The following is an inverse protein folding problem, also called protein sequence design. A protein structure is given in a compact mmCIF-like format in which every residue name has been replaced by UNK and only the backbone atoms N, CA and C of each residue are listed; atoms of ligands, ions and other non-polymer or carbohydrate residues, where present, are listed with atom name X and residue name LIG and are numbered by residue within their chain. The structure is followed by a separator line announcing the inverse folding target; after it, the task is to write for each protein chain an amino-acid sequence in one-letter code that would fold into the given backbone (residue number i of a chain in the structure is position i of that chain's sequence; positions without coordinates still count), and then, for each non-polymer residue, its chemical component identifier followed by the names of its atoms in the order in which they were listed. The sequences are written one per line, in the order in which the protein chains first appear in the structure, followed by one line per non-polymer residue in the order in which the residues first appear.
data_IF_603312437325
#
_entry.id   IF_603312437325
#
_cell.length_a   1.000
_cell.length_b   1.000
_cell.length_c   1.000
_cell.angle_alpha   90.00
_cell.angle_beta   90.00
_cell.angle_gamma   90.00
#
_symmetry.space_group_name_H-M   'P 1'
#
loop_
_entity.id
_entity.type
_entity.pdbx_description
1 polymer ?
#
# COMPACT_ATOMS: atom_id res chain seq x y z
N UNK A 1 9.48 -17.87 14.57
CA UNK A 1 9.13 -16.37 15.17
C UNK A 1 9.75 -15.37 14.30
N UNK A 2 11.01 -15.64 14.89
CA UNK A 2 11.54 -14.30 14.19
C UNK A 2 11.80 -14.27 12.39
N UNK A 3 11.35 -15.70 12.55
CA UNK A 3 12.05 -16.04 10.72
C UNK A 3 10.47 -15.98 9.61
N UNK A 4 9.64 -16.01 10.74
CA UNK A 4 7.80 -15.69 9.95
C UNK A 4 7.81 -14.05 9.90
N UNK A 5 8.03 -13.13 11.11
CA UNK A 5 8.15 -11.81 10.91
C UNK A 5 8.54 -11.32 10.20
N UNK A 6 10.28 -11.86 9.78
CA UNK A 6 10.91 -11.63 8.42
C UNK A 6 10.78 -11.76 7.46
N UNK A 7 9.77 -13.18 6.96
CA UNK A 7 9.16 -13.79 5.86
C UNK A 7 7.84 -12.41 5.62
N UNK A 8 6.99 -12.23 6.70
CA UNK A 8 5.87 -11.55 6.31
C UNK A 8 6.50 -9.87 6.15
N UNK A 9 7.83 -9.56 6.65
CA UNK A 9 8.55 -7.94 6.26
C UNK A 9 8.82 -8.05 4.95
N UNK A 10 9.43 -9.10 4.44
CA UNK A 10 10.10 -9.21 3.08
C UNK A 10 8.85 -9.34 2.25
N UNK A 11 7.74 -9.99 2.33
CA UNK A 11 6.65 -9.75 1.54
C UNK A 11 5.34 -8.79 1.36
N UNK A 12 5.53 -7.90 2.78
CA UNK A 12 5.11 -6.65 2.32
C UNK A 12 5.75 -5.85 2.07
N UNK A 13 7.16 -5.46 2.10
CA UNK A 13 8.13 -4.40 1.13
C UNK A 13 7.91 -4.86 -0.35
N UNK A 14 7.32 -6.19 -0.64
CA UNK A 14 7.61 -6.75 -2.14
C UNK A 14 6.20 -6.05 -2.72
N UNK A 15 5.39 -6.38 -1.58
CA UNK A 15 3.92 -5.78 -2.55
C UNK A 15 3.60 -4.22 -2.52
N UNK A 16 4.25 -3.58 -1.32
CA UNK A 16 4.22 -2.39 -1.44
C UNK A 16 5.15 -1.61 -2.81
N UNK A 17 6.51 -2.25 -2.73
CA UNK A 17 7.21 -1.67 -4.28
C UNK A 17 6.20 -2.04 -5.52
N UNK A 18 5.62 -3.41 -5.62
CA UNK A 18 5.36 -3.85 -6.81
C UNK A 18 3.71 -2.42 -6.89
N UNK A 19 3.13 -2.50 -5.69
CA UNK A 19 1.90 -1.27 -6.08
C UNK A 19 2.91 -0.11 -6.30
N UNK A 20 4.13 0.41 -5.50
CA UNK A 20 3.99 1.66 -5.87
C UNK A 20 4.53 1.91 -7.79
N UNK A 21 5.23 1.08 -7.77
CA UNK A 21 5.81 0.78 -9.47
C UNK A 21 4.79 1.39 -10.34
N UNK A 22 3.26 0.41 -10.54
CA UNK A 22 2.67 0.07 -10.90
C UNK A 22 1.81 1.47 -10.68
N UNK A 23 1.36 2.00 -10.11
CA UNK A 23 0.84 3.22 -9.14
C UNK A 23 1.60 4.49 -9.89
N UNK A 24 2.96 4.50 -9.94
CA UNK A 24 3.86 5.84 -11.07
C UNK A 24 3.73 5.09 -12.13
N UNK A 25 3.96 3.99 -12.65
CA UNK A 25 3.56 3.64 -14.28
C UNK A 25 2.64 4.50 -14.79
N UNK A 26 1.07 4.29 -14.00
CA UNK A 26 -0.17 4.45 -14.76
C UNK A 26 -0.74 5.82 -14.29
N UNK A 27 0.10 6.49 -13.37
CA UNK A 27 -0.36 8.07 -12.79
C UNK A 27 0.38 8.89 -12.94
N UNK A 28 1.86 8.84 -13.57
CA UNK A 28 2.92 9.61 -13.72
C UNK A 28 2.64 10.77 -15.03
N UNK A 29 1.45 10.65 -15.69
CA UNK A 29 1.42 11.60 -16.61
C UNK A 29 0.83 12.44 -16.04
N UNK A 30 -0.04 11.94 -15.29
CA UNK A 30 -0.91 13.15 -14.45
C UNK A 30 -0.20 13.71 -13.16
N UNK A 31 0.48 13.03 -12.61
CA UNK A 31 1.36 13.47 -11.34
C UNK A 31 2.05 14.61 -12.09
N UNK A 32 2.81 14.39 -13.30
CA UNK A 32 3.81 14.79 -13.63
C UNK A 32 3.62 16.50 -13.98
N UNK A 33 2.57 17.10 -14.41
CA UNK A 33 1.74 17.85 -13.83
C UNK A 33 0.88 19.19 -13.08
N UNK A 34 1.08 17.85 -12.19
CA UNK A 34 0.58 18.61 -10.66
C UNK A 34 1.66 19.49 -9.93
N UNK A 35 1.01 20.63 -9.57
CA UNK A 35 1.97 21.32 -8.68
C UNK A 35 1.43 20.91 -7.14
N UNK A 36 0.30 20.04 -6.91
CA UNK A 36 -0.53 19.97 -5.64
C UNK A 36 0.97 18.79 -4.80
N UNK A 37 1.10 19.20 -3.53
CA UNK A 37 1.65 17.87 -2.91
C UNK A 37 0.59 17.08 -2.39
N UNK A 38 0.60 15.69 -2.81
CA UNK A 38 -0.89 14.86 -2.21
C UNK A 38 -0.42 14.49 -0.57
N UNK A 39 1.33 14.47 -0.61
CA UNK A 39 1.70 14.10 1.10
C UNK A 39 1.69 14.65 2.11
N UNK A 40 0.91 14.27 2.66
CA UNK A 40 0.73 15.46 4.44
C UNK A 40 2.06 14.68 5.12
N UNK A 41 2.20 15.70 6.10
CA UNK A 41 3.30 15.09 7.00
C UNK A 41 2.78 14.47 8.13
N UNK A 42 1.44 14.69 8.80
CA UNK A 42 1.33 13.85 9.68
C UNK A 42 0.67 12.47 9.51
N UNK A 43 0.43 12.10 8.27
CA UNK A 43 0.83 11.13 7.55
C UNK A 43 1.96 10.20 7.94
N UNK A 44 3.50 10.94 7.25
CA UNK A 44 4.22 10.70 7.34
C UNK A 44 5.01 10.31 8.67
N UNK A 45 4.45 10.97 9.84
CA UNK A 45 4.97 10.56 11.39
C UNK A 45 4.50 8.63 11.57
N UNK A 46 3.13 8.41 11.06
CA UNK A 46 2.67 7.22 11.23
C UNK A 46 3.99 5.85 10.64
N UNK A 47 4.68 6.34 9.54
CA UNK A 47 5.57 5.47 9.19
C UNK A 47 7.09 5.55 9.85
N UNK A 48 7.25 6.77 10.64
CA UNK A 48 8.38 6.86 11.96
C UNK A 48 7.68 6.37 13.78
N UNK A 49 6.86 6.53 13.54
CA UNK A 49 5.61 5.75 15.12
C UNK A 49 5.62 4.52 14.73
N UNK A 50 5.66 3.69 13.66
CA UNK A 50 4.73 2.13 13.67
C UNK A 50 6.51 1.60 13.74
N UNK A 51 6.31 0.61 14.45
CA UNK A 51 7.80 0.19 14.48
C UNK A 51 7.94 -0.88 13.60
N UNK A 52 6.64 -1.75 12.94
CA UNK A 52 6.39 -2.32 11.47
C UNK A 52 7.23 -1.55 10.28
N UNK A 53 6.87 -0.66 10.03
CA UNK A 53 7.24 0.37 8.70
C UNK A 53 8.47 0.89 8.95
N UNK A 54 8.91 1.03 10.70
CA UNK A 54 10.30 1.38 10.65
C UNK A 54 11.45 0.02 10.57
N UNK A 55 11.31 -1.05 10.71
CA UNK A 55 11.62 -2.27 10.07
C UNK A 55 11.32 -2.35 8.89
N UNK A 56 10.34 -1.88 8.03
CA UNK A 56 10.43 -1.87 6.39
C UNK A 56 11.30 -0.59 5.80
N UNK A 57 11.38 0.27 6.34
CA UNK A 57 12.16 0.94 5.42
C UNK A 57 14.09 1.38 5.71
N UNK A 58 14.01 1.02 7.19
CA UNK A 58 15.40 0.99 7.54
C UNK A 58 16.29 2.02 7.39
N UNK A 59 15.43 3.00 7.65
CA UNK A 59 16.13 4.48 8.34
C UNK A 59 16.26 4.64 9.21
N UNK A 60 17.68 5.17 10.08
CA UNK A 60 17.51 4.91 11.25
C UNK A 60 17.61 6.20 12.11
N UNK A 61 17.42 7.31 11.45
CA UNK A 61 16.86 8.57 11.84
C UNK A 61 16.35 9.63 11.08
N UNK A 62 15.26 10.05 11.60
CA UNK A 62 14.32 11.72 11.70
C UNK A 62 15.50 12.48 11.24
N UNK A 63 15.81 12.49 10.45
CA UNK A 63 16.76 13.74 9.32
C UNK A 63 15.43 15.08 9.77
N UNK A 64 14.89 15.42 11.07
CA UNK A 64 13.75 16.11 11.46
C UNK A 64 13.98 17.56 10.71
N UNK A 65 13.93 17.98 9.59
CA UNK A 65 13.16 19.38 9.31
C UNK A 65 11.77 18.18 9.26
N UNK A 66 10.65 19.30 9.64
CA UNK A 66 9.31 19.10 9.67
C UNK A 66 8.61 18.11 8.09
N UNK A 67 9.30 17.97 7.43
CA UNK A 67 9.11 17.01 6.46
C UNK A 67 9.06 15.70 6.18
N UNK A 68 10.19 15.24 7.30
CA UNK A 68 10.66 13.88 7.27
C UNK A 68 11.06 13.43 6.13
N UNK A 69 10.40 12.36 5.78
CA UNK A 69 10.90 11.66 4.12
C UNK A 69 10.13 12.57 2.87
N UNK A 70 9.38 13.84 3.68
CA UNK A 70 8.70 14.54 2.20
C UNK A 70 9.93 15.35 1.43
N UNK A 71 9.83 15.42 -0.02
CA UNK A 71 10.70 16.05 -0.92
C UNK A 71 9.51 16.79 -1.26
N UNK A 72 10.51 17.75 -2.40
CA UNK A 72 9.42 18.72 -3.33
C UNK A 72 8.46 18.00 -4.54
N UNK A 73 9.06 16.89 -4.43
CA UNK A 73 8.32 15.83 -5.17
C UNK A 73 7.43 14.63 -5.07
N UNK A 74 7.50 15.00 -3.43
CA UNK A 74 6.60 14.16 -2.74
C UNK A 74 7.28 12.81 -1.74
N UNK A 75 7.13 12.09 -1.04
CA UNK A 75 7.48 10.92 -0.19
C UNK A 75 9.00 10.52 -0.96
N UNK A 76 9.97 10.55 -0.36
CA UNK A 76 11.27 10.03 -0.89
C UNK A 76 11.17 7.97 0.17
N UNK A 77 10.85 7.76 0.21
CA UNK A 77 10.69 6.11 1.17
C UNK A 77 10.76 5.34 0.40
N UNK A 78 11.30 4.65 -0.06
CA UNK A 78 11.51 3.22 -1.20
C UNK A 78 10.47 2.23 -0.62
N UNK A 79 10.29 2.08 0.35
CA UNK A 79 9.23 1.28 1.25
C UNK A 79 8.67 1.71 2.38
N UNK A 80 7.92 0.99 3.28
CA UNK A 80 7.32 1.36 4.40
C UNK A 80 6.83 2.53 4.79
N UNK A 81 5.92 2.79 3.86
CA UNK A 81 5.23 3.77 3.18
C UNK A 81 3.17 3.52 4.20
N UNK A 82 3.26 4.06 4.89
CA UNK A 82 1.79 3.90 5.03
C UNK A 82 0.28 3.70 4.24
N UNK A 83 -0.04 2.76 4.66
CA UNK A 83 -0.92 2.44 3.64
C UNK A 83 -1.71 3.09 2.99
N UNK A 84 -2.02 3.95 3.50
CA UNK A 84 -2.89 5.52 3.47
C UNK A 84 -2.36 6.65 2.44
N UNK A 85 -1.61 6.46 2.25
CA UNK A 85 -0.62 7.00 0.98
C UNK A 85 -0.61 6.04 -0.49
N UNK A 86 -1.90 4.58 -0.64
CA UNK A 86 -1.63 4.48 -1.74
C UNK A 86 -3.56 4.35 -1.64
N UNK A 87 -3.99 4.10 -0.64
CA UNK A 87 -5.82 4.16 -0.89
C UNK A 87 -6.23 5.62 -1.76
N UNK A 88 -5.71 6.65 -1.66
CA UNK A 88 -6.34 7.63 -2.31
C UNK A 88 -6.25 8.08 -3.53
N UNK A 89 -6.52 8.27 -4.38
CA UNK A 89 -6.62 8.66 -5.72
C UNK A 89 -7.22 10.25 -5.93
N UNK A 90 -6.84 11.04 -6.31
CA UNK A 90 -7.12 12.22 -6.67
C UNK A 90 -8.01 12.15 -7.78
N UNK A 91 -9.00 12.98 -7.88
CA UNK A 91 -10.34 13.00 -9.45
C UNK A 91 -9.12 13.13 -10.47
N UNK A 92 -8.00 14.18 -10.60
CA UNK A 92 -7.50 13.86 -11.74
C UNK A 92 -7.09 12.67 -12.54
N UNK A 93 -6.29 11.72 -11.25
CA UNK A 93 -6.23 10.58 -11.78
C UNK A 93 -7.07 9.46 -12.25
N UNK A 94 -8.48 9.64 -11.29
CA UNK A 94 -9.20 8.66 -11.54
C UNK A 94 -10.10 9.46 -13.11
N UNK A 95 -9.87 9.94 -13.48
CA UNK A 95 -10.64 10.99 -14.49
C UNK A 95 -9.83 10.84 -15.85
N UNK A 96 -8.51 10.54 -15.65
CA UNK A 96 -7.59 10.20 -16.59
C UNK A 96 -7.65 8.64 -17.23
N UNK A 97 -8.35 7.97 -16.07
CA UNK A 97 -8.85 6.24 -16.31
C UNK A 97 -9.21 6.12 -17.52
N UNK A 98 -9.32 5.18 -18.65
CA UNK A 98 -9.89 4.86 -19.50
C UNK A 98 -11.50 4.24 -19.78
N UNK A 99 -11.92 3.93 -18.51
CA UNK A 99 -12.97 3.34 -18.58
C UNK A 99 -13.38 3.01 -16.71
N UNK A 100 -14.30 2.84 -16.54
CA UNK A 100 -15.21 3.17 -15.06
C UNK A 100 -13.92 1.48 -14.68
N UNK A 101 -13.36 0.04 -15.06
CA UNK A 101 -13.26 -0.85 -14.90
C UNK A 101 -11.74 -0.45 -14.80
N UNK A 102 -11.07 0.44 -15.14
CA UNK A 102 -9.68 0.95 -14.93
C UNK A 102 -9.81 1.43 -13.89
N UNK A 103 -11.04 2.38 -13.59
CA UNK A 103 -11.05 3.10 -12.24
C UNK A 103 -11.02 2.10 -10.97
N UNK A 104 -11.76 1.89 -10.98
CA UNK A 104 -12.36 0.46 -10.23
C UNK A 104 -10.86 -0.26 -9.58
N UNK A 105 -10.10 -1.01 -10.81
CA UNK A 105 -8.78 -1.92 -10.74
C UNK A 105 -7.51 -0.70 -9.57
N UNK A 106 -7.67 0.34 -10.26
CA UNK A 106 -6.98 1.24 -9.64
C UNK A 106 -6.91 1.70 -8.17
N UNK A 107 -8.28 1.56 -7.97
CA UNK A 107 -8.58 1.46 -6.55
C UNK A 107 -8.06 0.51 -5.62
N UNK A 108 -8.85 -0.43 -6.18
CA UNK A 108 -8.07 -1.80 -5.77
C UNK A 108 -6.76 -1.89 -5.70
N UNK A 109 -6.08 -1.77 -6.59
CA UNK A 109 -4.60 -1.72 -6.51
C UNK A 109 -3.85 -0.76 -5.48
N UNK A 110 -4.43 0.44 -4.95
CA UNK A 110 -4.15 1.58 -3.96
C UNK A 110 -4.73 0.82 -2.47
N UNK A 111 -5.47 0.02 -2.23
CA UNK A 111 -6.10 -1.09 -1.16
C UNK A 111 -5.56 -2.18 -1.19
N UNK A 112 -4.02 -2.60 -1.84
CA UNK A 112 -3.85 -3.67 -1.85
C UNK A 112 -2.34 -3.91 -0.42
N UNK A 113 -2.01 -2.88 0.34
CA UNK A 113 -1.28 -2.73 0.96
C UNK A 113 -2.24 -2.42 2.34
N UNK A 114 -3.32 -2.37 2.38
CA UNK A 114 -4.12 -1.92 3.83
C UNK A 114 -5.06 -3.18 4.30
N UNK A 115 -5.50 -3.67 2.71
CA UNK A 115 -5.99 -5.55 2.78
C UNK A 115 -5.09 -6.12 3.68
N UNK A 116 -3.59 -6.50 3.22
CA UNK A 116 -2.87 -6.88 3.62
C UNK A 116 -2.63 -6.94 5.06
N UNK A 117 -2.52 -6.10 5.51
CA UNK A 117 -2.66 -5.95 7.30
C UNK A 117 -3.56 -5.87 8.27
N UNK A 118 -4.76 -6.18 7.76
CA UNK A 118 -5.94 -5.75 8.80
C UNK A 118 -6.34 -7.27 9.41
N UNK A 119 -6.30 -6.51 11.07
CA UNK A 119 -6.92 -7.55 11.91
C UNK A 119 -5.91 -8.22 12.07
N UNK A 120 -4.40 -7.51 11.88
CA UNK A 120 -3.32 -8.41 12.74
C UNK A 120 -3.56 -8.15 14.18
N UNK A 121 -3.98 -7.31 14.97
CA UNK A 121 -3.85 -7.66 16.18
C UNK A 121 -5.36 -7.00 16.41
N UNK A 122 -6.30 -7.60 17.50
CA UNK A 122 -7.50 -6.82 18.19
C UNK A 122 -8.37 -6.66 16.76
N UNK A 123 -8.39 -6.25 15.86
CA UNK A 123 -9.08 -5.32 14.42
C UNK A 123 -7.91 -4.42 14.17
N UNK A 124 -6.88 -3.92 14.57
CA UNK A 124 -5.93 -2.94 14.40
C UNK A 124 -5.14 -4.19 12.78
N UNK A 125 -4.75 -2.55 12.47
CA UNK A 125 -3.94 -2.85 10.96
C UNK A 125 -2.57 -3.14 11.48
N UNK A 126 -1.80 -4.47 10.44
CA UNK A 126 -0.08 -4.16 11.13
C UNK A 126 0.60 -3.03 11.36
N UNK A 127 -0.28 -1.93 10.73
CA UNK A 127 1.36 -0.44 10.99
C UNK A 127 0.76 0.21 11.92
N UNK A 128 -0.79 -0.22 12.35
CA UNK A 128 -1.44 0.73 13.80
C UNK A 128 -0.68 0.00 15.15
N UNK A 129 -0.18 -1.24 15.23
CA UNK A 129 1.26 -1.66 15.93
C UNK A 129 1.72 -1.01 17.11
N UNK A 130 1.87 0.02 17.16
CA UNK A 130 2.71 0.45 18.19
C UNK A 130 3.87 0.06 19.26
N UNK A 131 3.69 -1.14 19.71
CA UNK A 131 4.07 -1.64 20.68
C UNK A 131 5.10 -2.83 19.89
N UNK A 132 6.73 -2.65 19.74
CA UNK A 132 7.08 -4.00 18.82
C UNK A 132 7.40 -5.26 19.40
N UNK A 133 6.86 -5.36 20.89
CA UNK A 133 6.18 -6.76 21.62
C UNK A 133 5.58 -7.12 20.92
N UNK A 134 4.34 -6.66 21.10
CA UNK A 134 3.06 -6.73 19.99
C UNK A 134 2.81 -7.70 19.01
N UNK A 135 3.77 -7.20 17.65
CA UNK A 135 4.28 -7.87 16.65
C UNK A 135 4.38 -8.92 16.57
N UNK A 136 4.80 -9.68 17.88
CA UNK A 136 5.29 -11.29 18.33
C UNK A 136 4.21 -12.08 18.32
N UNK A 137 2.74 -11.51 18.88
CA UNK A 137 1.13 -11.42 19.07
C UNK A 137 0.70 -10.85 17.86
N UNK A 138 0.55 -10.95 16.79
CA UNK A 138 -0.20 -10.88 15.69
C UNK A 138 -0.88 -12.04 14.72
N UNK A 139 -2.20 -12.16 14.09
CA UNK A 139 -2.69 -12.81 13.97
C UNK A 139 -2.14 -13.31 12.59
N UNK A 140 -0.69 -14.26 12.40
CA UNK A 140 0.17 -14.44 11.24
C UNK A 140 -0.28 -15.26 10.24
N UNK A 141 -1.83 -16.14 10.47
CA UNK A 141 -2.29 -17.22 9.79
C UNK A 141 -3.21 -16.07 8.83
N UNK A 142 -3.84 -15.22 9.36
CA UNK A 142 -5.10 -14.17 8.80
C UNK A 142 -3.85 -13.29 8.06
N UNK A 143 -2.83 -12.72 8.60
CA UNK A 143 -2.07 -11.70 7.76
C UNK A 143 -1.10 -12.26 6.67
N UNK A 144 -0.72 -13.25 7.10
CA UNK A 144 0.02 -14.55 6.11
C UNK A 144 -0.76 -14.79 4.85
N UNK A 145 -2.24 -14.98 5.00
CA UNK A 145 -3.20 -15.53 4.14
C UNK A 145 -3.50 -14.23 2.94
N UNK A 146 -3.94 -12.91 4.01
CA UNK A 146 -4.18 -11.77 3.28
C UNK A 146 -3.15 -11.25 2.20
N UNK A 147 -1.80 -11.33 2.59
CA UNK A 147 -0.71 -10.70 1.91
C UNK A 147 -0.28 -11.62 0.74
N UNK A 148 -0.65 -13.22 0.90
CA UNK A 148 -1.00 -13.95 -0.58
C UNK A 148 -1.60 -13.38 -1.40
N UNK A 149 -2.81 -13.55 -0.71
CA UNK A 149 -4.01 -13.04 -1.79
C UNK A 149 -3.83 -11.57 -2.60
N UNK A 150 -3.19 -10.57 -1.94
CA UNK A 150 -2.82 -9.39 -2.58
C UNK A 150 -1.90 -9.22 -3.72
N UNK A 151 -0.75 -9.74 -2.98
CA UNK A 151 0.58 -9.95 -4.16
C UNK A 151 -0.11 -11.09 -5.16
N UNK A 152 -0.84 -11.79 -5.24
CA UNK A 152 -2.02 -12.82 -6.17
C UNK A 152 -2.45 -11.88 -6.57
N UNK A 153 -3.17 -10.45 -6.38
CA UNK A 153 -4.01 -9.43 -6.85
C UNK A 153 -3.47 -8.43 -7.54
N UNK A 154 -2.07 -8.30 -6.95
CA UNK A 154 -1.37 -7.69 -7.71
C UNK A 154 -0.60 -7.87 -8.70
N UNK A 155 -0.55 -9.61 -9.23
CA UNK A 155 -0.16 -10.03 -10.66
C UNK A 155 -1.82 -9.99 -11.53
N UNK A 156 -2.24 -10.16 -10.95
CA UNK A 156 -3.56 -10.03 -11.88
C UNK A 156 -3.66 -8.63 -12.03
N UNK A 157 -3.82 -7.89 -11.29
CA UNK A 157 -3.70 -5.98 -11.91
C UNK A 157 -2.55 -5.70 -12.97
N UNK A 158 -1.63 -6.15 -12.74
CA UNK A 158 -0.45 -5.97 -13.70
C UNK A 158 -0.68 -6.90 -14.88
N UNK A 159 -1.09 -7.60 -15.32
CA UNK A 159 -1.66 -8.52 -16.01
C UNK A 159 -2.68 -7.62 -17.12
N UNK A 160 -4.00 -7.13 -16.19
CA UNK A 160 -4.65 -6.48 -16.74
C UNK A 160 -3.69 -4.74 -17.38
N UNK A 161 -3.27 -4.72 -16.49
CA UNK A 161 -2.75 -2.96 -17.46
C UNK A 161 -2.05 -3.69 -18.90
N UNK A 162 -0.93 -4.51 -19.34
CA UNK A 162 -0.77 -5.49 -20.02
C UNK A 162 -1.26 -5.73 -21.41
N UNK A 163 -2.61 -6.29 -21.17
CA UNK A 163 -3.19 -6.88 -21.67
C UNK A 163 -5.31 -6.42 -22.26
N UNK A 164 -5.64 -5.75 -21.06
CA UNK A 164 -6.10 -5.27 -20.64
C UNK A 164 -7.95 -5.82 -20.57
N UNK A 165 -7.33 -7.23 -19.88
CA UNK A 165 -8.72 -8.02 -19.99
C UNK A 165 -8.73 -8.86 -18.16
N UNK A 166 -9.78 -8.56 -18.01
CA UNK A 166 -10.11 -9.73 -16.30
C UNK A 166 -10.76 -10.41 -16.84
N UNK A 167 -10.69 -11.88 -16.15
CA UNK A 167 -11.15 -13.31 -16.32
C UNK A 167 -12.18 -12.96 -14.80
N UNK A 168 -13.50 -14.02 -15.20
CA UNK A 168 -14.33 -14.26 -14.56
C UNK A 168 -13.54 -14.71 -12.56
N UNK A 169 -12.34 -15.60 -12.81
CA UNK A 169 -11.72 -15.88 -11.83
C UNK A 169 -10.90 -14.86 -11.17
N UNK A 170 -10.59 -13.34 -12.21
CA UNK A 170 -9.77 -12.25 -11.80
C UNK A 170 -10.59 -11.40 -11.00
N UNK A 171 -11.57 -11.34 -11.44
CA UNK A 171 -12.91 -10.59 -10.80
C UNK A 171 -13.16 -11.05 -9.38
N UNK A 172 -13.09 -12.18 -9.29
CA UNK A 172 -13.52 -13.15 -7.96
C UNK A 172 -12.67 -13.03 -6.95
N UNK A 173 -11.11 -12.93 -7.33
CA UNK A 173 -10.22 -12.93 -6.37
C UNK A 173 -9.74 -10.84 -5.80
N UNK A 174 -10.18 -10.20 -7.19
CA UNK A 174 -10.24 -8.90 -6.67
C UNK A 174 -11.08 -8.30 -6.43
N UNK A 175 -12.27 -9.30 -6.06
CA UNK A 175 -13.63 -8.76 -5.11
C UNK A 175 -13.49 -9.07 -3.54
N UNK A 176 -12.21 -10.17 -3.84
CA UNK A 176 -12.22 -9.98 -1.98
C UNK A 176 -11.29 -9.43 -1.27
N UNK A 177 -10.88 -8.15 -1.77
CA UNK A 177 -10.00 -7.14 -1.57
C UNK A 177 -11.30 -6.12 -1.35
N UNK A 178 -11.85 -5.75 -2.42
CA UNK A 178 -12.98 -5.46 -2.36
C UNK A 178 -12.65 -3.26 -2.35
N UNK A 179 -13.34 -2.47 -2.42
CA UNK A 179 -13.40 -1.15 -1.74
C UNK A 179 -13.89 -1.07 -0.59
N UNK A 180 -13.35 -0.64 0.22
CA UNK A 180 -14.01 -0.24 1.89
C UNK A 180 -15.32 0.96 1.15
N UNK A 181 -16.50 0.41 0.95
CA UNK A 181 -17.22 1.17 0.50
C UNK A 181 -17.53 2.55 1.69
N UNK A 182 -17.26 3.64 0.52
CA UNK A 182 -17.22 4.96 1.58
C UNK A 182 -18.91 5.65 1.74
N UNK A 183 -18.54 4.76 3.00
CA UNK A 183 -20.33 5.38 3.34
C UNK A 183 -19.83 7.06 4.02
#
# INVERSE_FOLDING_TARGET
MKTRLNQLREGYAELERGVQELVQATCSSTCALCTSCCCRADICEEALESPFLRELHQQDDLLSDRYGFLTESGCSLPQGRPPICYEFFCDGILSDQPDELYRDVLRILGRLPAFAGENALNGQHLTEIMDASQLEKINFEDVEAQLQLSLHALEIIQAFYTDGTLTERSRQVLGQIGLVNDD
#
